data_IF_499137480826
#
_entry.id   IF_499137480826
#
_cell.length_a   1.000
_cell.length_b   1.000
_cell.length_c   1.000
_cell.angle_alpha   90.00
_cell.angle_beta   90.00
_cell.angle_gamma   90.00
#
_symmetry.space_group_name_H-M   'P 1'
#
loop_
_entity.id
_entity.type
_entity.pdbx_description
1 polymer ?
#
# COMPACT_ATOMS: atom_id res chain seq x y z
N UNK A 1 1.69 23.28 -72.98
CA UNK A 1 0.12 22.33 -73.29
C UNK A 1 -0.07 21.07 -73.18
N UNK A 2 1.52 20.73 -72.31
CA UNK A 2 1.45 19.38 -72.01
C UNK A 2 0.72 18.68 -70.87
N UNK A 3 0.46 19.41 -70.00
CA UNK A 3 -0.56 18.63 -68.69
C UNK A 3 -2.13 18.42 -69.24
N UNK A 4 -2.18 18.85 -69.99
CA UNK A 4 -3.92 18.86 -70.07
C UNK A 4 -4.04 17.54 -71.24
N UNK A 5 -3.69 17.23 -71.71
CA UNK A 5 -3.62 15.37 -72.47
C UNK A 5 -3.29 14.43 -71.60
N UNK A 6 -2.61 14.55 -70.28
CA UNK A 6 -2.49 13.55 -69.02
C UNK A 6 -4.20 13.43 -68.53
N UNK A 7 -4.61 15.05 -67.88
CA UNK A 7 -5.55 14.79 -67.86
C UNK A 7 -7.18 13.78 -68.49
N UNK A 8 -7.17 14.32 -70.13
CA UNK A 8 -7.90 13.17 -70.87
C UNK A 8 -7.41 11.70 -71.20
N UNK A 9 -5.95 11.32 -70.77
CA UNK A 9 -6.02 10.22 -70.45
C UNK A 9 -6.74 9.29 -69.42
N UNK A 10 -6.34 9.60 -67.93
CA UNK A 10 -7.16 9.46 -67.29
C UNK A 10 -8.20 9.49 -67.12
N UNK A 11 -9.17 10.31 -67.85
CA UNK A 11 -10.80 10.29 -67.56
C UNK A 11 -11.14 9.13 -68.65
N UNK A 12 -10.61 8.62 -70.15
CA UNK A 12 -10.91 7.79 -70.24
C UNK A 12 -10.34 6.40 -70.15
N UNK A 13 -9.33 6.30 -69.01
CA UNK A 13 -9.36 5.05 -68.73
C UNK A 13 -10.26 4.63 -67.13
N UNK A 14 -10.53 5.87 -66.30
CA UNK A 14 -11.46 5.76 -65.44
C UNK A 14 -13.06 5.33 -66.11
N UNK A 15 -13.16 5.74 -67.36
CA UNK A 15 -14.57 5.53 -68.45
C UNK A 15 -14.89 3.65 -68.21
N UNK A 16 -13.31 3.72 -69.23
CA UNK A 16 -12.99 2.10 -69.04
C UNK A 16 -13.63 1.22 -67.54
N UNK A 17 -13.11 1.77 -66.60
CA UNK A 17 -13.53 0.93 -65.29
C UNK A 17 -14.45 0.90 -64.65
N UNK A 18 -15.16 1.59 -65.22
CA UNK A 18 -16.61 1.78 -65.18
C UNK A 18 -17.24 0.63 -65.26
N UNK A 19 -17.29 -0.04 -66.96
CA UNK A 19 -17.68 -1.05 -67.42
C UNK A 19 -17.12 -2.03 -66.82
N UNK A 20 -16.13 -2.35 -66.03
CA UNK A 20 -15.17 -3.86 -65.33
C UNK A 20 -16.49 -4.15 -64.80
N UNK A 21 -17.54 -5.38 -64.99
CA UNK A 21 -17.85 -6.02 -63.51
C UNK A 21 -16.81 -7.03 -63.12
N UNK A 22 -17.20 -6.99 -61.62
CA UNK A 22 -16.32 -7.98 -61.42
C UNK A 22 -16.44 -9.24 -61.57
N UNK A 23 -15.46 -10.56 -62.14
CA UNK A 23 -15.58 -11.70 -62.18
C UNK A 23 -16.40 -12.53 -61.32
N UNK A 24 -16.68 -13.56 -61.69
CA UNK A 24 -17.64 -14.62 -61.47
C UNK A 24 -16.69 -15.16 -60.22
N UNK A 25 -15.95 -15.37 -60.24
CA UNK A 25 -15.03 -16.08 -59.18
C UNK A 25 -14.69 -15.44 -58.18
N UNK A 26 -14.49 -13.49 -58.38
CA UNK A 26 -13.94 -12.82 -57.36
C UNK A 26 -15.87 -12.69 -56.80
N UNK A 27 -16.61 -12.46 -57.22
CA UNK A 27 -18.02 -12.45 -56.56
C UNK A 27 -18.38 -13.59 -55.72
N UNK A 28 -17.79 -14.74 -56.34
CA UNK A 28 -18.44 -15.89 -55.04
C UNK A 28 -17.29 -16.14 -54.21
N UNK A 29 -15.95 -15.80 -54.19
CA UNK A 29 -15.33 -15.17 -53.11
C UNK A 29 -15.59 -14.42 -51.90
N UNK A 30 -15.72 -13.23 -52.66
CA UNK A 30 -16.52 -12.25 -51.98
C UNK A 30 -17.44 -12.45 -51.51
N UNK A 31 -18.76 -12.93 -51.88
CA UNK A 31 -19.93 -13.47 -50.64
C UNK A 31 -19.65 -14.49 -50.12
N UNK A 32 -18.33 -15.65 -50.29
CA UNK A 32 -17.88 -16.25 -49.09
C UNK A 32 -17.55 -15.22 -47.96
N UNK A 33 -16.63 -14.49 -48.21
CA UNK A 33 -15.71 -13.88 -47.05
C UNK A 33 -16.70 -12.77 -46.63
N UNK A 34 -17.78 -12.30 -46.97
CA UNK A 34 -17.71 -10.48 -46.73
C UNK A 34 -19.70 -11.22 -46.03
N UNK A 35 -20.14 -12.09 -46.56
CA UNK A 35 -21.60 -12.07 -46.21
C UNK A 35 -21.45 -12.69 -44.83
N UNK A 36 -20.55 -13.52 -44.20
CA UNK A 36 -20.35 -14.00 -43.04
C UNK A 36 -19.74 -12.75 -41.81
N UNK A 37 -18.96 -12.03 -42.40
CA UNK A 37 -18.53 -10.79 -41.52
C UNK A 37 -19.42 -9.54 -41.49
N UNK A 38 -20.60 -9.23 -42.64
CA UNK A 38 -21.43 -8.44 -42.64
C UNK A 38 -22.81 -8.99 -41.46
N UNK A 39 -23.11 -10.47 -41.90
CA UNK A 39 -23.99 -10.99 -40.78
C UNK A 39 -23.37 -11.78 -39.37
N UNK A 40 -22.39 -11.47 -39.10
CA UNK A 40 -22.29 -11.57 -37.83
C UNK A 40 -23.05 -10.82 -36.96
N UNK A 41 -24.06 -10.86 -36.48
CA UNK A 41 -25.07 -10.66 -35.72
C UNK A 41 -24.48 -9.24 -34.67
N UNK A 42 -24.70 -7.90 -35.12
CA UNK A 42 -23.68 -7.20 -34.32
C UNK A 42 -24.42 -7.50 -32.67
N UNK A 43 -23.53 -7.87 -32.35
CA UNK A 43 -23.75 -7.60 -30.85
C UNK A 43 -23.62 -5.71 -31.01
N UNK A 44 -25.04 -5.77 -30.52
CA UNK A 44 -25.08 -4.30 -30.35
C UNK A 44 -24.33 -4.02 -29.00
N UNK A 45 -23.19 -4.03 -29.11
CA UNK A 45 -22.66 -3.61 -27.41
C UNK A 45 -23.23 -1.85 -27.48
N UNK A 46 -24.32 -1.55 -26.15
CA UNK A 46 -25.14 -0.94 -26.40
C UNK A 46 -23.90 0.52 -26.16
N UNK A 47 -24.20 1.45 -27.49
CA UNK A 47 -23.60 2.58 -27.46
C UNK A 47 -24.02 3.39 -26.09
N UNK A 48 -25.23 2.89 -25.43
CA UNK A 48 -25.26 3.71 -24.24
C UNK A 48 -24.33 3.38 -23.33
N UNK A 49 -24.36 1.98 -22.86
CA UNK A 49 -23.11 1.35 -22.48
C UNK A 49 -22.03 2.18 -21.99
N UNK A 50 -21.39 2.78 -23.53
CA UNK A 50 -20.33 3.55 -23.76
C UNK A 50 -19.99 4.59 -23.41
N UNK A 51 -21.42 5.35 -23.72
CA UNK A 51 -21.86 7.14 -23.82
C UNK A 51 -22.00 7.44 -22.02
N UNK A 52 -22.42 6.21 -20.90
CA UNK A 52 -22.74 6.41 -19.58
C UNK A 52 -21.26 6.12 -19.03
N UNK A 53 -20.23 5.40 -19.99
CA UNK A 53 -19.06 5.10 -19.30
C UNK A 53 -18.39 6.64 -19.27
N UNK A 54 -18.62 6.86 -20.33
CA UNK A 54 -17.78 8.25 -20.87
C UNK A 54 -18.09 9.16 -20.23
N UNK A 55 -19.45 9.44 -19.88
CA UNK A 55 -19.97 10.50 -19.00
C UNK A 55 -19.55 10.56 -17.67
N UNK A 56 -19.86 9.15 -16.87
CA UNK A 56 -18.76 9.18 -15.80
C UNK A 56 -17.64 9.41 -15.35
N UNK A 57 -16.81 9.18 -16.54
CA UNK A 57 -15.14 9.78 -16.80
C UNK A 57 -15.54 11.09 -17.20
N UNK A 58 -16.04 11.86 -17.64
CA UNK A 58 -15.69 13.39 -17.89
C UNK A 58 -16.33 13.97 -16.69
N UNK A 59 -17.27 13.76 -15.98
CA UNK A 59 -17.79 14.20 -14.85
C UNK A 59 -16.83 13.74 -13.52
N UNK A 60 -15.81 12.92 -13.73
CA UNK A 60 -14.69 12.61 -12.61
C UNK A 60 -13.76 13.17 -12.72
N UNK A 61 -13.49 13.39 -14.23
CA UNK A 61 -12.44 14.65 -14.40
C UNK A 61 -12.93 16.30 -14.36
N UNK A 62 -13.93 16.35 -14.48
CA UNK A 62 -14.53 17.74 -13.51
C UNK A 62 -14.33 18.19 -12.32
N UNK A 63 -15.16 16.76 -11.73
CA UNK A 63 -15.28 16.95 -10.24
C UNK A 63 -13.68 16.92 -9.50
N UNK A 64 -12.67 16.60 -10.63
CA UNK A 64 -11.30 16.25 -9.96
C UNK A 64 -10.58 17.51 -10.30
N UNK A 65 -11.05 18.17 -11.42
CA UNK A 65 -10.48 19.13 -12.40
C UNK A 65 -10.42 20.48 -11.38
N UNK A 66 -11.69 20.41 -9.86
CA UNK A 66 -11.90 21.38 -9.01
C UNK A 66 -11.34 21.16 -7.94
N UNK A 67 -9.71 21.35 -7.72
CA UNK A 67 -9.21 21.19 -6.72
C UNK A 67 -9.79 21.66 -5.56
N UNK A 68 -10.41 22.77 -5.31
CA UNK A 68 -11.54 23.03 -4.27
C UNK A 68 -11.97 21.74 -3.52
N UNK A 69 -12.38 21.12 -3.52
CA UNK A 69 -13.45 20.01 -3.13
C UNK A 69 -12.76 18.85 -2.77
N UNK A 70 -11.24 18.56 -3.43
CA UNK A 70 -10.23 17.72 -2.69
C UNK A 70 -9.47 18.41 -1.24
N UNK A 71 -9.11 19.80 -1.14
CA UNK A 71 -8.71 20.59 -0.67
C UNK A 71 -10.04 20.70 0.76
N UNK A 72 -11.26 20.86 0.14
CA UNK A 72 -11.91 20.97 1.27
C UNK A 72 -12.37 19.46 2.48
N UNK A 73 -12.50 18.37 1.41
CA UNK A 73 -12.38 17.32 1.99
C UNK A 73 -10.99 16.96 2.52
N UNK A 74 -10.27 17.30 2.73
CA UNK A 74 -9.07 17.26 3.45
C UNK A 74 -9.32 17.67 4.99
N UNK A 75 -9.84 18.93 4.98
CA UNK A 75 -10.48 19.49 6.30
C UNK A 75 -11.49 19.08 6.77
N UNK A 76 -12.18 18.05 6.13
CA UNK A 76 -13.41 17.47 6.60
C UNK A 76 -13.10 16.67 7.91
N UNK A 77 -14.07 16.86 8.79
CA UNK A 77 -14.31 15.83 10.23
C UNK A 77 -14.84 14.83 9.57
N UNK A 78 -15.58 13.80 10.73
CA UNK A 78 -15.94 12.90 10.35
C UNK A 78 -17.79 13.26 10.74
N UNK A 79 -18.73 12.78 10.15
CA UNK A 79 -20.20 13.05 10.15
C UNK A 79 -20.25 14.33 9.27
N UNK A 80 -19.00 14.68 8.57
CA UNK A 80 -19.58 15.90 7.53
C UNK A 80 -19.72 14.57 5.84
N UNK A 81 -20.51 15.95 4.80
CA UNK A 81 -20.91 15.30 3.52
C UNK A 81 -19.51 14.94 3.21
N UNK A 82 -18.01 15.75 3.31
CA UNK A 82 -17.04 15.43 2.44
C UNK A 82 -16.58 14.11 3.08
N UNK A 83 -16.36 13.98 4.10
CA UNK A 83 -15.63 12.98 5.22
C UNK A 83 -15.62 11.46 3.97
N UNK A 84 -16.48 10.55 3.17
CA UNK A 84 -16.43 9.84 2.56
C UNK A 84 -15.02 10.24 1.31
N UNK A 85 -15.08 11.55 0.69
CA UNK A 85 -14.60 11.97 -0.29
C UNK A 85 -13.03 12.16 0.17
N UNK A 86 -12.95 12.45 1.68
CA UNK A 86 -11.63 11.85 2.30
C UNK A 86 -10.94 11.03 2.01
N UNK A 87 -11.85 10.24 2.46
CA UNK A 87 -11.67 8.53 2.81
C UNK A 87 -10.82 8.06 1.10
N UNK A 88 -11.31 8.31 0.95
CA UNK A 88 -11.87 7.81 -0.82
C UNK A 88 -9.62 8.44 -1.21
N UNK A 89 -9.84 9.96 -1.26
CA UNK A 89 -8.52 10.67 -1.30
C UNK A 89 -7.14 10.02 -0.48
N UNK A 90 -7.28 9.90 0.52
CA UNK A 90 -6.27 8.80 1.46
C UNK A 90 -6.00 8.01 1.02
N UNK A 91 -6.82 7.12 0.79
CA UNK A 91 -6.52 6.13 0.25
C UNK A 91 -6.30 5.42 -1.32
N UNK A 92 -6.28 6.26 -2.15
CA UNK A 92 -5.95 6.31 -3.47
C UNK A 92 -4.53 7.13 -3.05
N UNK A 93 -4.21 8.21 -2.29
CA UNK A 93 -2.79 8.42 -1.69
C UNK A 93 -1.80 7.49 -1.47
N UNK A 94 -2.68 6.39 -0.42
CA UNK A 94 -1.68 5.44 0.43
C UNK A 94 -1.15 4.19 -0.95
N UNK A 95 -2.45 4.19 -2.09
CA UNK A 95 -2.69 3.37 -3.03
C UNK A 95 -1.22 3.46 -3.95
N UNK A 96 -0.77 5.07 -4.65
CA UNK A 96 0.09 5.51 -5.16
C UNK A 96 1.47 5.70 -4.55
N UNK A 97 1.27 6.25 -3.04
CA UNK A 97 2.33 6.45 -2.45
C UNK A 97 3.37 5.11 -2.65
N UNK A 98 4.72 5.41 -2.84
CA UNK A 98 5.71 4.39 -2.86
C UNK A 98 6.58 4.22 -1.88
N UNK A 99 6.80 5.69 -1.41
CA UNK A 99 7.55 6.11 -0.02
C UNK A 99 7.33 5.23 1.50
N UNK A 100 8.08 4.32 2.15
CA UNK A 100 7.47 4.07 3.58
C UNK A 100 7.22 4.94 4.14
N UNK A 101 8.33 5.84 4.45
CA UNK A 101 7.83 6.84 5.37
C UNK A 101 6.34 7.55 5.33
N UNK A 102 5.91 8.18 3.52
CA UNK A 102 5.19 8.55 3.70
C UNK A 102 3.77 8.08 3.93
N UNK A 103 3.76 6.55 3.49
CA UNK A 103 2.86 5.16 3.72
C UNK A 103 2.50 5.18 5.50
N UNK A 104 3.65 5.23 6.31
CA UNK A 104 3.47 5.26 7.57
C UNK A 104 2.99 6.47 8.16
N UNK A 105 2.84 7.32 7.71
CA UNK A 105 2.72 8.66 8.12
C UNK A 105 1.18 9.03 7.69
N UNK A 106 0.94 8.25 6.40
CA UNK A 106 -0.69 8.08 5.73
C UNK A 106 -1.40 7.14 7.18
N UNK A 107 -0.94 6.12 7.24
CA UNK A 107 -1.78 5.18 7.87
C UNK A 107 -2.00 6.23 9.86
N UNK A 108 -0.69 6.40 10.05
CA UNK A 108 -1.38 7.16 11.24
C UNK A 108 -2.33 8.33 11.33
N UNK A 109 -2.52 9.29 10.03
CA UNK A 109 -3.18 10.10 9.92
C UNK A 109 -4.83 9.10 9.35
N UNK A 110 -4.87 8.04 9.07
CA UNK A 110 -6.28 7.51 9.05
C UNK A 110 -6.43 6.84 10.91
N UNK A 111 -5.49 6.42 11.52
CA UNK A 111 -5.75 5.73 12.94
C UNK A 111 -6.21 7.47 13.76
N UNK A 112 -5.46 8.71 13.71
CA UNK A 112 -6.11 10.28 13.95
C UNK A 112 -7.55 10.21 14.10
N UNK A 113 -8.07 10.12 12.51
CA UNK A 113 -9.54 10.47 11.91
C UNK A 113 -10.20 9.52 12.09
N UNK A 114 -9.77 8.31 13.16
CA UNK A 114 -10.30 7.12 13.79
C UNK A 114 -11.15 7.78 15.41
N UNK A 115 -9.49 8.51 16.13
CA UNK A 115 -10.01 8.78 17.41
C UNK A 115 -11.21 9.63 17.28
N UNK A 116 -10.88 10.83 16.45
CA UNK A 116 -12.04 11.92 15.96
C UNK A 116 -13.26 11.47 15.77
N UNK A 117 -13.61 10.16 15.24
CA UNK A 117 -14.73 9.60 14.62
C UNK A 117 -14.97 8.55 15.72
N UNK A 118 -14.07 8.17 16.94
CA UNK A 118 -14.49 7.98 18.53
C UNK A 118 -15.12 8.68 19.23
N UNK A 119 -14.44 10.21 19.39
CA UNK A 119 -14.75 11.66 19.87
C UNK A 119 -16.33 12.22 19.33
N UNK A 120 -16.68 11.71 18.44
CA UNK A 120 -18.10 12.46 17.74
C UNK A 120 -18.80 11.14 17.94
N UNK A 121 -18.62 10.17 18.21
CA UNK A 121 -19.60 8.90 18.67
C UNK A 121 -19.86 8.65 19.89
N UNK A 122 -18.74 9.88 20.45
CA UNK A 122 -19.05 9.97 22.18
C UNK A 122 -20.28 11.25 22.52
N UNK A 123 -20.72 12.02 21.78
CA UNK A 123 -21.25 13.07 21.50
C UNK A 123 -22.66 12.43 20.99
N UNK A 124 -22.77 11.40 20.34
CA UNK A 124 -24.24 10.61 20.18
C UNK A 124 -24.25 9.47 20.42
N UNK A 125 -25.22 9.19 21.67
CA UNK A 125 -25.11 7.74 22.50
C UNK A 125 -25.82 6.87 21.47
N UNK A 126 -26.28 6.70 20.66
CA UNK A 126 -27.31 6.12 19.78
C UNK A 126 -26.49 5.18 18.84
N UNK A 127 -25.62 5.16 18.10
CA UNK A 127 -24.62 5.06 17.16
C UNK A 127 -23.31 4.93 17.09
N UNK A 128 -22.62 4.23 18.31
CA UNK A 128 -21.81 4.38 18.90
C UNK A 128 -20.68 3.06 18.61
N UNK A 129 -20.55 2.49 17.60
CA UNK A 129 -20.10 1.48 17.45
C UNK A 129 -18.04 1.61 16.97
N UNK A 130 -17.88 1.43 18.84
CA UNK A 130 -16.77 1.59 18.91
C UNK A 130 -15.66 0.65 18.74
N UNK A 131 -16.43 -0.46 18.44
CA UNK A 131 -15.69 -2.08 18.52
C UNK A 131 -14.99 -1.67 17.05
N UNK A 132 -15.80 -1.21 16.34
CA UNK A 132 -15.26 -1.37 14.50
C UNK A 132 -14.20 -0.19 14.71
N UNK A 133 -15.03 0.59 14.83
CA UNK A 133 -13.77 2.07 14.94
C UNK A 133 -12.28 2.27 15.27
N UNK A 134 -11.97 1.11 16.45
CA UNK A 134 -10.90 0.56 17.35
C UNK A 134 -10.22 -0.57 16.79
N UNK A 135 -10.70 -1.31 15.43
CA UNK A 135 -10.48 -2.29 14.84
C UNK A 135 -9.63 -2.03 14.07
N UNK A 136 -10.29 -0.76 13.08
CA UNK A 136 -10.03 0.26 11.86
C UNK A 136 -8.61 1.02 12.88
N UNK A 137 -8.60 1.53 13.75
CA UNK A 137 -7.52 2.64 14.47
C UNK A 137 -6.23 1.33 14.80
N UNK A 138 -6.83 -0.11 14.99
CA UNK A 138 -5.51 -0.95 15.36
C UNK A 138 -5.12 -1.05 13.99
N UNK A 139 -5.76 -1.33 13.25
CA UNK A 139 -5.09 -1.79 11.61
C UNK A 139 -4.39 -0.80 10.87
N UNK A 140 -5.02 0.43 11.02
CA UNK A 140 -3.73 1.60 10.88
C UNK A 140 -2.61 1.49 11.71
N UNK A 141 -2.64 1.59 12.74
CA UNK A 141 -1.42 1.52 13.45
C UNK A 141 -0.09 0.93 13.64
N UNK A 142 -1.24 -0.79 13.49
CA UNK A 142 -0.11 -2.01 12.91
C UNK A 142 0.85 -2.03 11.53
N UNK A 143 0.10 -0.88 10.72
CA UNK A 143 0.50 -0.62 9.54
C UNK A 143 1.47 0.14 9.16
N UNK A 144 1.26 1.31 9.92
CA UNK A 144 2.51 2.54 10.38
C UNK A 144 3.41 1.65 10.70
N UNK A 145 3.37 0.60 11.74
CA UNK A 145 4.68 0.29 12.14
C UNK A 145 5.24 -0.65 11.53
N UNK A 146 4.42 -1.42 10.72
CA UNK A 146 5.46 -2.63 9.89
C UNK A 146 5.75 -1.77 8.39
N UNK A 147 5.37 -0.01 8.17
CA UNK A 147 6.01 0.18 6.75
C UNK A 147 7.56 0.73 7.59
N UNK A 148 7.80 1.34 8.63
CA UNK A 148 9.01 1.20 9.42
C UNK A 148 9.95 0.33 9.83
N UNK A 149 9.19 -1.06 9.65
CA UNK A 149 10.08 -2.18 9.99
C UNK A 149 11.22 -2.83 9.04
N UNK A 150 10.73 -1.73 7.66
CA UNK A 150 11.68 -2.29 6.49
C UNK A 150 12.34 -1.06 5.64
N UNK A 151 13.13 0.10 6.66
CA UNK A 151 13.61 0.96 6.52
C UNK A 151 14.74 0.98 7.29
N UNK A 152 16.19 1.77 6.24
CA UNK A 152 17.47 1.99 6.79
C UNK A 152 17.11 3.36 7.73
N UNK A 153 18.43 4.27 8.22
CA UNK A 153 18.67 5.00 8.94
C UNK A 153 17.14 6.11 8.55
N UNK A 154 16.49 6.73 7.49
CA UNK A 154 15.37 7.15 7.57
C UNK A 154 14.32 6.94 8.72
N UNK A 155 14.96 5.62 9.28
CA UNK A 155 13.64 4.75 10.53
C UNK A 155 13.74 5.93 11.28
N UNK A 156 15.08 6.35 12.04
CA UNK A 156 15.00 7.04 13.07
C UNK A 156 14.12 8.30 13.43
N UNK A 157 14.03 9.01 12.65
CA UNK A 157 13.10 10.42 12.28
C UNK A 157 11.32 9.93 12.10
N UNK A 158 11.37 8.98 11.47
CA UNK A 158 10.08 8.18 11.39
C UNK A 158 9.41 7.12 12.55
N UNK A 159 10.09 7.28 12.59
CA UNK A 159 9.95 6.08 14.20
C UNK A 159 9.48 7.13 15.00
N UNK A 160 10.54 8.36 15.76
CA UNK A 160 10.22 9.05 16.61
C UNK A 160 9.00 10.03 16.61
N UNK A 161 8.54 10.69 14.90
CA UNK A 161 7.61 10.65 14.44
C UNK A 161 5.85 10.06 15.16
N UNK A 162 6.34 9.00 14.61
CA UNK A 162 5.49 7.49 15.06
C UNK A 162 5.48 7.82 16.80
N UNK A 163 6.64 7.42 17.47
CA UNK A 163 6.22 8.12 18.97
C UNK A 163 5.91 8.83 19.73
N UNK A 164 5.83 9.99 19.24
CA UNK A 164 4.98 10.98 19.34
C UNK A 164 3.63 11.47 19.26
N UNK A 165 3.19 10.78 17.99
CA UNK A 165 1.85 10.97 17.05
C UNK A 165 0.89 9.85 18.22
N UNK A 166 1.58 8.58 18.46
CA UNK A 166 1.16 7.64 19.37
C UNK A 166 0.85 8.21 20.47
N UNK A 167 2.12 8.61 21.19
CA UNK A 167 1.64 9.35 22.53
C UNK A 167 0.71 10.67 22.95
N UNK A 168 0.91 11.51 21.53
CA UNK A 168 -0.65 12.57 21.50
C UNK A 168 -1.94 11.55 21.40
N UNK A 169 -2.18 9.89 20.45
CA UNK A 169 -3.47 9.49 20.53
C UNK A 169 -3.69 8.53 22.18
N UNK A 170 -2.83 8.17 22.73
CA UNK A 170 -2.87 7.91 24.29
C UNK A 170 -3.89 8.83 24.61
N UNK A 171 -3.08 10.08 24.84
CA UNK A 171 -3.53 11.47 25.65
C UNK A 171 -5.15 11.72 25.00
N UNK A 172 -4.79 11.90 24.07
CA UNK A 172 -6.08 11.88 23.44
C UNK A 172 -7.58 10.73 23.82
N UNK A 173 -7.09 9.62 23.79
CA UNK A 173 -8.17 8.43 23.60
C UNK A 173 -8.52 8.06 25.36
N UNK A 174 -7.27 8.36 26.08
CA UNK A 174 -7.55 8.26 28.16
C UNK A 174 -9.07 9.63 27.88
N UNK A 175 -8.63 10.86 27.41
CA UNK A 175 -9.91 11.87 27.18
C UNK A 175 -10.94 11.57 27.10
N UNK A 176 -10.99 11.08 25.16
CA UNK A 176 -12.56 10.49 24.88
C UNK A 176 -13.04 9.03 26.32
N UNK A 177 -11.76 8.36 26.26
CA UNK A 177 -12.69 7.31 27.55
C UNK A 177 -13.48 8.00 28.59
N UNK A 178 -13.41 9.21 29.19
CA UNK A 178 -14.54 9.77 30.07
C UNK A 178 -15.25 9.98 29.87
N UNK A 179 -15.82 10.63 28.10
CA UNK A 179 -17.10 10.89 27.82
C UNK A 179 -17.61 9.91 27.16
N UNK A 180 -17.20 8.40 26.97
CA UNK A 180 -17.96 7.61 26.37
C UNK A 180 -18.56 6.94 27.41
N UNK A 181 -19.86 5.87 26.74
CA UNK A 181 -20.78 5.24 27.82
C UNK A 181 -19.99 4.15 28.11
N UNK A 182 -20.44 3.77 29.45
CA UNK A 182 -19.52 2.28 29.58
C UNK A 182 -18.99 1.00 29.02
N UNK A 183 -20.27 0.61 28.24
CA UNK A 183 -19.61 -0.25 26.80
C UNK A 183 -19.01 0.15 26.03
N UNK A 184 -18.85 1.35 25.82
CA UNK A 184 -17.84 1.62 24.61
C UNK A 184 -15.86 1.42 25.27
N UNK A 185 -15.99 2.01 26.87
CA UNK A 185 -14.60 1.98 27.34
C UNK A 185 -13.39 0.70 27.21
N UNK A 186 -14.34 -0.34 27.03
CA UNK A 186 -13.43 -1.14 26.89
C UNK A 186 -13.06 -1.39 25.38
N UNK A 187 -13.48 -0.48 24.65
CA UNK A 187 -12.50 -0.78 23.32
C UNK A 187 -11.60 0.18 23.01
N UNK A 188 -12.09 1.76 24.01
CA UNK A 188 -11.27 2.58 24.02
C UNK A 188 -10.04 1.97 25.00
N UNK A 189 -10.00 1.46 25.67
CA UNK A 189 -9.03 0.98 26.50
C UNK A 189 -7.94 -0.06 25.52
N UNK A 190 -8.58 -0.76 24.90
CA UNK A 190 -8.18 -1.46 23.74
C UNK A 190 -7.21 -0.42 22.94
N UNK A 191 -7.67 0.98 22.01
CA UNK A 191 -6.75 1.37 21.78
C UNK A 191 -5.97 2.40 22.39
N UNK A 192 -5.91 2.30 23.48
CA UNK A 192 -4.78 3.37 24.05
C UNK A 192 -3.94 1.92 24.24
N UNK A 193 -3.92 0.23 24.47
CA UNK A 193 -2.72 -0.16 25.09
C UNK A 193 -2.22 -0.66 23.37
N UNK A 194 -3.04 -0.50 22.15
CA UNK A 194 -2.20 -0.48 20.53
C UNK A 194 -1.84 0.41 20.14
N UNK A 195 -2.01 2.13 20.93
CA UNK A 195 -0.87 3.04 21.11
C UNK A 195 0.41 3.24 21.84
N UNK A 196 0.13 2.35 23.37
CA UNK A 196 1.61 2.13 23.82
C UNK A 196 2.63 1.23 23.40
N UNK A 197 1.95 0.09 22.83
CA UNK A 197 2.26 -0.66 22.14
C UNK A 197 3.30 -0.52 20.94
N UNK A 198 2.37 0.19 20.37
CA UNK A 198 3.13 0.88 19.12
C UNK A 198 4.10 1.48 19.52
N UNK A 199 4.31 2.32 20.28
CA UNK A 199 5.13 3.67 20.88
C UNK A 199 6.32 2.83 21.15
N UNK A 200 6.16 1.30 22.30
CA UNK A 200 7.30 0.84 22.96
C UNK A 200 8.22 0.30 21.21
N UNK A 201 7.64 -0.69 20.61
CA UNK A 201 7.53 -0.44 19.03
C UNK A 201 9.30 0.27 18.19
N UNK A 202 8.06 1.61 18.48
CA UNK A 202 9.13 3.01 17.70
C UNK A 202 10.12 3.13 18.79
N UNK A 203 10.17 2.99 19.61
CA UNK A 203 11.33 3.37 20.74
C UNK A 203 12.65 2.54 20.67
N UNK A 204 11.99 0.93 20.49
CA UNK A 204 12.97 0.27 20.21
C UNK A 204 13.71 0.32 18.73
N UNK A 205 13.22 0.97 17.63
CA UNK A 205 13.96 0.89 16.61
C UNK A 205 14.71 2.44 16.70
N UNK A 206 14.34 3.58 17.61
CA UNK A 206 15.16 4.49 18.12
C UNK A 206 16.22 4.15 19.04
N UNK A 207 16.14 3.05 19.71
CA UNK A 207 17.18 2.82 20.55
C UNK A 207 18.07 1.58 19.79
N UNK A 208 17.66 0.88 19.26
CA UNK A 208 18.65 -0.11 18.65
C UNK A 208 19.14 0.45 17.14
N UNK A 209 18.99 1.73 16.98
CA UNK A 209 19.44 2.02 15.97
C UNK A 209 20.13 3.61 16.53
N UNK A 210 21.54 3.84 17.03
CA UNK A 210 22.19 4.93 17.97
C UNK A 210 22.81 5.43 17.34
N UNK A 211 23.22 5.42 15.77
CA UNK A 211 24.16 6.60 14.93
C UNK A 211 23.31 7.28 14.43
N UNK A 212 23.35 8.42 15.11
CA UNK A 212 23.18 9.76 15.13
C UNK A 212 23.48 10.87 16.10
N UNK A 213 24.92 10.72 16.30
CA UNK A 213 25.20 11.12 16.83
C UNK A 213 26.94 10.68 17.69
N UNK A 214 27.74 10.54 16.55
CA UNK A 214 29.33 10.81 16.76
C UNK A 214 29.85 12.15 15.72
N UNK A 215 29.93 13.33 15.95
CA UNK A 215 31.19 14.06 15.34
C UNK A 215 32.38 13.53 15.46
N UNK A 216 33.17 12.86 15.27
CA UNK A 216 34.21 13.04 15.24
C UNK A 216 34.96 14.30 14.79
N UNK A 217 35.25 15.25 15.45
CA UNK A 217 35.66 16.54 15.61
C UNK A 217 37.15 16.14 16.29
N UNK A 218 38.01 15.44 15.66
CA UNK A 218 39.38 15.69 15.60
C UNK A 218 40.05 15.09 14.41
N UNK A 219 40.76 16.19 13.35
CA UNK A 219 41.40 15.37 12.50
C UNK A 219 43.04 15.89 12.67
N UNK A 220 43.84 14.85 13.19
CA UNK A 220 45.16 15.14 13.35
C UNK A 220 45.56 15.56 11.75
N UNK A 221 46.06 16.66 11.90
CA UNK A 221 46.21 17.08 10.72
C UNK A 221 48.29 16.73 10.69
N UNK A 222 48.24 15.82 9.53
CA UNK A 222 49.55 15.79 8.92
C UNK A 222 51.09 15.35 9.60
N UNK A 223 51.31 14.41 9.88
CA UNK A 223 52.75 14.43 9.08
C UNK A 223 53.42 14.16 7.84
N UNK A 224 54.87 15.38 8.11
CA UNK A 224 55.23 15.82 7.06
C UNK A 224 57.03 15.31 7.73
N UNK A 225 57.60 14.54 6.79
CA UNK A 225 58.95 14.24 7.10
C UNK A 225 60.47 14.88 6.78
N UNK A 226 61.35 14.94 8.29
CA UNK A 226 62.33 15.21 7.92
C UNK A 226 63.15 14.81 9.45
N UNK A 227 64.29 14.05 8.95
CA UNK A 227 65.46 14.35 9.61
C UNK A 227 66.48 14.37 10.63
N UNK A 228 66.66 13.53 11.36
CA UNK A 228 67.65 13.22 12.88
C UNK A 228 68.04 12.08 13.55
N UNK A 229 69.32 11.59 12.53
CA UNK A 229 69.83 10.30 13.50
C UNK A 229 70.20 10.07 14.70
N UNK A 230 70.48 8.70 14.59
CA UNK A 230 71.59 7.95 15.55
C UNK A 230 70.98 6.83 16.60
N UNK A 231 71.40 5.20 15.74
CA UNK A 231 71.87 4.60 17.19
C UNK A 231 70.75 3.66 17.72
N UNK A 232 70.76 2.49 17.84
CA UNK A 232 71.90 1.41 17.30
C UNK A 232 71.11 0.17 17.91
N UNK A 233 71.64 -1.38 17.73
CA UNK A 233 71.74 -2.86 17.92
C UNK A 233 70.53 -3.73 18.48
N UNK A 234 70.61 -4.60 17.29
CA UNK A 234 70.89 -5.97 17.11
C UNK A 234 69.30 -6.64 17.80
N UNK A 235 69.22 -8.25 17.54
CA UNK A 235 67.98 -8.59 17.33
C UNK A 235 67.57 -9.83 18.40
N UNK A 236 66.68 -10.60 17.68
CA UNK A 236 65.78 -11.85 18.50
C UNK A 236 64.76 -12.08 18.34
N UNK A 237 64.21 -13.35 17.90
CA UNK A 237 63.44 -14.36 18.15
C UNK A 237 62.20 -13.80 18.09
N UNK A 238 61.56 -14.97 16.96
CA UNK A 238 60.93 -16.01 16.72
C UNK A 238 59.59 -16.47 17.61
N UNK A 239 58.52 -16.23 17.74
CA UNK A 239 57.59 -17.95 17.41
C UNK A 239 56.19 -17.84 16.67
N UNK A 240 55.91 -18.57 15.82
CA UNK A 240 54.69 -19.00 15.39
C UNK A 240 54.12 -19.86 16.62
N UNK A 241 52.68 -19.10 16.50
CA UNK A 241 51.57 -20.03 16.45
C UNK A 241 50.54 -20.21 15.92
N UNK A 242 50.05 -21.03 15.62
CA UNK A 242 48.78 -22.00 14.86
C UNK A 242 47.27 -22.36 15.40
N UNK A 243 46.08 -22.28 14.70
CA UNK A 243 45.19 -22.92 14.55
C UNK A 243 44.53 -22.50 16.12
N UNK A 244 43.01 -22.21 15.90
CA UNK A 244 41.99 -22.91 15.99
C UNK A 244 40.87 -21.99 15.29
N UNK A 245 40.13 -22.47 14.49
CA UNK A 245 38.52 -22.16 13.50
C UNK A 245 37.52 -23.54 14.23
N UNK A 246 36.63 -23.14 15.23
CA UNK A 246 35.47 -24.14 15.37
C UNK A 246 34.24 -23.83 13.82
N UNK A 247 33.79 -24.77 13.61
CA UNK A 247 33.13 -25.13 12.60
C UNK A 247 31.42 -24.75 12.80
N UNK A 248 30.59 -24.01 11.44
CA UNK A 248 29.34 -23.87 11.09
C UNK A 248 28.57 -25.37 11.95
N UNK A 249 27.68 -25.41 12.21
CA UNK A 249 26.45 -26.06 12.48
C UNK A 249 25.07 -25.54 12.30
N UNK A 250 24.86 -25.94 10.92
CA UNK A 250 23.14 -26.03 11.07
C UNK A 250 22.19 -26.53 11.53
N UNK A 251 21.06 -26.38 11.88
CA UNK A 251 20.19 -26.70 12.83
C UNK A 251 18.97 -27.45 11.36
N UNK A 252 19.18 -28.84 11.78
CA UNK A 252 18.07 -29.54 11.02
C UNK A 252 16.11 -29.32 11.38
N UNK A 253 15.70 -29.30 10.47
CA UNK A 253 14.27 -29.64 10.04
C UNK A 253 13.32 -30.45 11.38
N UNK A 254 12.74 -30.24 11.65
CA UNK A 254 11.43 -31.61 12.55
C UNK A 254 11.06 -32.17 11.94
N UNK A 255 10.58 -33.93 12.05
CA UNK A 255 10.33 -34.62 10.73
C UNK A 255 8.71 -34.71 11.25
N UNK A 256 8.15 -34.76 10.45
CA UNK A 256 6.91 -35.89 10.28
C UNK A 256 6.52 -36.81 10.97
N UNK A 257 5.56 -36.66 12.06
CA UNK A 257 5.29 -37.93 12.73
C UNK A 257 3.87 -38.60 11.82
N UNK A 258 3.73 -39.41 11.39
CA UNK A 258 2.58 -40.63 10.78
C UNK A 258 3.29 -41.43 11.23
N UNK A 259 1.96 -42.28 12.19
CA UNK A 259 1.32 -43.89 12.30
C UNK A 259 0.37 -43.91 13.24
N UNK A 260 0.18 -44.28 11.85
CA UNK A 260 -1.77 -45.46 12.47
C UNK A 260 -2.69 -45.48 13.68
N UNK A 261 -3.92 -45.08 13.54
CA UNK A 261 -4.77 -46.48 13.40
C UNK A 261 -5.60 -47.25 14.62
N UNK A 262 -6.57 -47.02 15.18
CA UNK A 262 -7.38 -48.08 15.10
C UNK A 262 -8.29 -47.30 15.89
N UNK A 263 -9.71 -47.07 15.85
CA UNK A 263 -11.10 -47.56 15.44
C UNK A 263 -11.20 -48.23 17.02
N UNK A 264 -12.68 -47.18 17.00
CA UNK A 264 -13.96 -48.22 17.96
C UNK A 264 -14.63 -47.01 18.32
N UNK A 265 -16.18 -47.05 17.63
CA UNK A 265 -17.04 -46.77 18.56
C UNK A 265 -18.53 -45.96 17.73
N UNK A 266 -19.00 -46.36 16.85
CA UNK A 266 -20.65 -45.64 16.63
C UNK A 266 -21.22 -46.38 17.42
N UNK A 267 -21.79 -44.98 17.62
CA UNK A 267 -23.17 -45.65 18.47
C UNK A 267 -24.62 -44.76 17.97
N UNK A 268 -25.07 -45.49 17.60
CA UNK A 268 -26.82 -44.56 16.60
C UNK A 268 -27.73 -45.33 17.87
N UNK A 269 -28.47 -44.07 18.17
CA UNK A 269 -30.19 -44.86 18.85
C UNK A 269 -30.02 -45.24 20.27
N UNK A 270 -30.62 -44.58 21.20
CA UNK A 270 -32.30 -44.57 20.66
C UNK A 270 -32.73 -43.92 22.10
N UNK A 271 -34.07 -43.10 21.90
CA UNK A 271 -35.31 -43.27 22.41
C UNK A 271 -35.11 -42.64 24.07
N UNK A 272 -35.58 -41.78 25.15
CA UNK A 272 -36.90 -41.57 25.71
C UNK A 272 -37.41 -40.45 25.94
N UNK A 273 -38.67 -41.00 25.83
CA UNK A 273 -39.91 -39.71 25.67
C UNK A 273 -40.30 -40.17 27.35
N UNK A 274 -41.31 -39.00 27.61
CA UNK A 274 -42.39 -38.90 29.05
C UNK A 274 -41.63 -38.20 29.75
N UNK A 275 -42.16 -37.05 30.53
CA UNK A 275 -42.96 -36.71 31.20
C UNK A 275 -43.59 -35.01 30.42
#
# INVERSE_FOLDING_TARGET
>A
MENLNKYQDILSKLDSLRNVTPSAEFRSRFEKLLIPALLSKAARVPLFGYVFRLAILIIAITVFSSTGIVLAAEQSKPGSLLYPIKQVVKNAKLALTSNQTAKALLHLEKGEDKIEELKQAAEDENNMNANRIVGDYEHDVNNALKETQNLNQKNIETAKTIDQTLEKHTQTLEQVKDQVPSPAQAAINKAITVSEKGQQQAQEVIQNNPSGNTLPTAIPVTNTPQSGQNHVDNPGSSNSQEQNIPSIQLPTQPQNNQNNNSDFGRNKANENKKK
#
